data_IF_163154124784
#
_entry.id   IF_163154124784
#
_cell.length_a   1.000
_cell.length_b   1.000
_cell.length_c   1.000
_cell.angle_alpha   90.00
_cell.angle_beta   90.00
_cell.angle_gamma   90.00
#
_symmetry.space_group_name_H-M   'P 1'
#
loop_
_entity.id
_entity.type
_entity.pdbx_description
1 polymer ?
#
# COMPACT_ATOMS: atom_id res chain seq x y z
N UNK A 1 9.45 0.58 11.38
CA UNK A 1 8.26 1.32 11.00
C UNK A 1 7.84 1.19 9.64
N UNK A 2 6.86 0.75 8.62
CA UNK A 2 6.90 0.19 7.56
C UNK A 2 6.07 1.87 7.10
N UNK A 3 6.44 2.00 5.68
CA UNK A 3 5.86 3.73 4.96
C UNK A 3 5.85 2.63 3.90
N UNK A 4 4.86 3.59 3.26
CA UNK A 4 4.27 3.57 2.00
C UNK A 4 5.23 3.61 1.20
N UNK A 5 5.94 2.91 0.11
CA UNK A 5 6.40 3.04 -1.02
C UNK A 5 5.72 4.11 -2.27
N UNK A 6 4.49 4.15 -2.14
CA UNK A 6 4.03 5.17 -3.28
C UNK A 6 4.06 6.65 -2.58
N UNK A 7 3.49 7.10 -1.50
CA UNK A 7 3.17 8.59 -0.87
C UNK A 7 4.62 8.84 0.50
N UNK A 8 5.68 7.60 0.38
CA UNK A 8 6.28 7.69 1.64
C UNK A 8 5.35 8.02 2.86
N UNK A 9 4.37 8.18 3.16
CA UNK A 9 3.31 8.47 4.42
C UNK A 9 4.01 6.82 5.29
N UNK A 10 3.55 7.24 6.52
CA UNK A 10 3.72 5.93 7.36
C UNK A 10 2.46 5.15 7.71
N UNK A 11 2.66 4.10 7.93
CA UNK A 11 1.49 2.52 7.57
C UNK A 11 1.77 2.09 9.00
N UNK A 12 0.68 1.61 9.39
CA UNK A 12 1.43 0.59 10.64
C UNK A 12 1.25 -1.08 10.01
N UNK A 13 2.31 -1.57 10.97
CA UNK A 13 2.65 -3.09 10.73
C UNK A 13 1.43 -4.04 10.80
N UNK A 14 0.45 -3.36 11.75
CA UNK A 14 -0.54 -4.18 11.39
C UNK A 14 -1.38 -4.24 9.67
N UNK A 15 -1.28 -2.93 9.43
CA UNK A 15 -2.07 -2.62 8.11
C UNK A 15 -1.10 -3.06 6.75
N UNK A 16 -0.17 -3.29 6.88
CA UNK A 16 0.63 -4.10 5.96
C UNK A 16 0.74 -5.30 6.51
N UNK A 17 0.27 -6.15 7.02
CA UNK A 17 0.14 -7.69 7.01
C UNK A 17 -1.18 -8.27 6.80
N UNK A 18 -2.19 -6.89 6.37
CA UNK A 18 -3.18 -8.04 5.75
C UNK A 18 -3.17 -7.43 4.51
N UNK A 19 -2.47 -6.11 3.82
CA UNK A 19 -2.23 -5.57 2.74
C UNK A 19 -1.24 -5.29 1.97
N UNK A 20 -0.67 -6.52 2.61
CA UNK A 20 0.75 -7.16 1.66
C UNK A 20 0.76 -8.69 1.77
N UNK A 21 0.76 -9.15 0.65
CA UNK A 21 1.06 -10.91 -0.03
C UNK A 21 1.99 -11.14 0.78
N UNK A 22 1.98 -12.28 1.64
CA UNK A 22 3.13 -13.25 2.13
C UNK A 22 4.25 -13.51 1.32
N UNK A 23 4.00 -13.55 -0.10
CA UNK A 23 4.71 -13.96 -1.10
C UNK A 23 5.96 -12.61 -1.38
N UNK A 24 5.32 -11.20 -0.92
CA UNK A 24 6.22 -10.43 -0.85
C UNK A 24 6.34 -9.45 0.06
N UNK A 25 7.12 -10.47 1.41
CA UNK A 25 7.44 -10.36 2.31
C UNK A 25 9.01 -9.15 2.54
N UNK A 26 8.72 -8.07 3.07
CA UNK A 26 9.53 -6.68 2.58
C UNK A 26 9.05 -5.76 1.39
N UNK A 27 7.99 -5.96 1.50
CA UNK A 27 7.17 -4.64 0.19
C UNK A 27 6.45 -3.89 1.22
N UNK A 28 6.70 -2.87 0.75
CA UNK A 28 5.23 -1.43 1.34
C UNK A 28 3.82 -2.40 0.88
N UNK A 29 2.92 -1.68 1.83
CA UNK A 29 1.07 -2.41 1.67
C UNK A 29 1.29 -1.86 -0.26
N UNK A 30 0.19 -2.59 -0.54
CA UNK A 30 -0.52 -2.36 -2.22
C UNK A 30 -1.23 -1.47 -1.84
N UNK A 31 -2.17 -1.25 -0.78
CA UNK A 31 -2.66 -0.30 -0.55
C UNK A 31 -2.32 0.77 0.57
N UNK A 32 -2.06 2.00 0.18
CA UNK A 32 -2.32 2.86 1.40
C UNK A 32 -3.28 3.54 1.50
N UNK A 33 -4.11 3.64 3.22
CA UNK A 33 -5.01 4.49 3.27
C UNK A 33 -4.62 5.80 3.10
N UNK A 34 -3.70 6.60 2.77
CA UNK A 34 -3.39 7.78 2.28
C UNK A 34 -3.07 8.07 0.65
N UNK A 35 -3.16 7.12 0.24
CA UNK A 35 -3.01 6.65 -1.70
C UNK A 35 -4.76 6.78 -1.89
N UNK A 36 -5.56 7.97 -1.76
CA UNK A 36 -6.66 7.98 -2.22
C UNK A 36 -7.17 7.52 -3.53
N UNK A 37 -6.09 7.57 -4.57
CA UNK A 37 -6.22 7.14 -5.93
C UNK A 37 -5.48 6.18 -6.94
N UNK A 38 -4.46 5.99 -5.77
CA UNK A 38 -3.19 5.06 -6.24
C UNK A 38 -3.07 3.50 -5.48
N UNK A 39 -2.80 2.55 -6.10
CA UNK A 39 -2.81 0.95 -5.53
C UNK A 39 -1.82 0.53 -6.04
N UNK A 40 -0.80 -0.55 -5.38
CA UNK A 40 0.22 -0.52 -5.62
C UNK A 40 -0.10 -2.12 -6.43
N UNK A 41 0.20 -2.87 -7.69
CA UNK A 41 -0.06 -4.06 -7.56
C UNK A 41 0.94 -4.38 -8.06
N UNK A 42 1.97 -5.40 -7.21
CA UNK A 42 3.46 -6.51 -7.37
C UNK A 42 4.18 -4.63 -7.70
N UNK A 43 4.96 -4.53 -8.30
CA UNK A 43 6.11 -3.82 -9.04
C UNK A 43 5.30 -2.61 -9.44
N UNK A 44 3.98 -2.35 -10.08
CA UNK A 44 3.71 -1.31 -10.67
C UNK A 44 2.71 -0.35 -9.79
N UNK A 45 2.21 0.49 -9.74
CA UNK A 45 1.16 1.57 -9.33
C UNK A 45 0.75 1.65 -10.41
N UNK A 46 -0.99 1.97 -10.09
CA UNK A 46 -2.05 1.74 -10.93
C UNK A 46 -2.73 2.64 -10.30
N UNK A 47 -3.87 3.41 -10.81
CA UNK A 47 -4.99 4.44 -10.57
C UNK A 47 -6.16 3.20 -9.68
N UNK A 48 -6.47 3.86 -8.72
CA UNK A 48 -7.69 3.09 -8.06
C UNK A 48 -9.09 3.49 -8.90
N UNK A 49 -9.96 2.05 -8.39
CA UNK A 49 -11.09 2.25 -9.42
C UNK A 49 -12.05 3.20 -8.78
N UNK A 50 -11.89 3.43 -7.66
CA UNK A 50 -12.31 4.44 -6.59
C UNK A 50 -11.65 5.11 -5.47
N UNK A 51 -12.08 6.55 -5.52
CA UNK A 51 -11.87 7.36 -4.18
C UNK A 51 -12.50 6.45 -2.94
N UNK A 52 -11.27 7.01 -2.30
CA UNK A 52 -11.89 6.35 -0.85
C UNK A 52 -11.93 7.48 0.19
N UNK A 53 -13.34 7.66 0.29
CA UNK A 53 -13.50 8.91 0.86
C UNK A 53 -13.83 8.24 2.71
#
# INVERSE_FOLDING_TARGET
MPECQNCGEFVTEQYVRVFTPEAVEGHGPRVCPNCEDKLRDGADVREARSSRQ
#
